data_IF_301228952085
#
_entry.id   IF_301228952085
#
_cell.length_a   1.000
_cell.length_b   1.000
_cell.length_c   1.000
_cell.angle_alpha   90.00
_cell.angle_beta   90.00
_cell.angle_gamma   90.00
#
_symmetry.space_group_name_H-M   'P 1'
#
loop_
_entity.id
_entity.type
_entity.pdbx_description
1 polymer ?
#
# COMPACT_ATOMS: atom_id res chain seq x y z
N UNK A 1 2.64 30.41 11.51
CA UNK A 1 3.71 29.49 11.43
C UNK A 1 5.18 30.21 11.85
N UNK A 2 6.37 29.39 12.32
CA UNK A 2 7.34 30.28 12.68
C UNK A 2 8.92 29.69 11.38
N UNK A 3 8.45 29.45 10.67
CA UNK A 3 9.30 28.74 9.82
C UNK A 3 9.62 29.52 8.74
N UNK A 4 10.78 29.97 8.32
CA UNK A 4 10.69 30.95 7.46
C UNK A 4 11.27 30.13 5.82
N UNK A 5 11.05 29.26 5.77
CA UNK A 5 11.17 28.19 3.90
C UNK A 5 10.54 26.58 4.65
N UNK A 6 10.92 25.99 3.86
CA UNK A 6 10.70 24.67 3.98
C UNK A 6 11.33 24.11 4.59
N UNK A 7 12.78 24.16 4.33
CA UNK A 7 13.88 23.68 4.48
C UNK A 7 14.37 23.58 6.05
N UNK A 8 13.43 25.21 6.46
CA UNK A 8 13.84 25.39 7.78
C UNK A 8 12.56 24.20 8.42
N UNK A 9 11.44 24.21 7.85
CA UNK A 9 10.24 23.44 8.79
C UNK A 9 11.29 22.10 8.49
N UNK A 10 11.88 21.24 7.36
CA UNK A 10 12.54 19.90 7.48
C UNK A 10 13.33 19.87 8.62
N UNK A 11 14.20 21.17 8.56
CA UNK A 11 15.49 20.63 9.77
C UNK A 11 14.72 20.31 10.97
N UNK A 12 13.63 21.15 11.37
CA UNK A 12 12.67 21.48 12.91
C UNK A 12 12.55 19.64 13.08
N UNK A 13 11.91 19.06 12.00
CA UNK A 13 11.33 18.04 11.72
C UNK A 13 12.86 16.65 11.89
N UNK A 14 13.76 16.86 11.80
CA UNK A 14 14.89 16.19 11.80
C UNK A 14 15.53 16.04 13.20
N UNK A 15 15.32 17.42 13.62
CA UNK A 15 15.60 17.55 15.21
C UNK A 15 14.50 17.28 16.34
N UNK A 16 13.70 17.48 16.01
CA UNK A 16 12.79 16.55 16.72
C UNK A 16 12.35 15.21 16.73
N UNK A 17 12.86 14.69 15.80
CA UNK A 17 12.40 13.24 15.77
C UNK A 17 13.94 12.70 15.05
N UNK A 18 14.82 12.32 16.09
CA UNK A 18 16.48 12.30 15.61
C UNK A 18 16.60 10.83 15.09
N UNK A 19 17.26 10.07 13.98
CA UNK A 19 17.75 9.10 13.46
C UNK A 19 16.78 8.42 12.76
N UNK A 20 15.90 9.17 12.61
CA UNK A 20 14.80 8.45 11.69
C UNK A 20 14.42 8.99 10.21
N UNK A 21 15.79 8.70 9.30
CA UNK A 21 15.91 8.77 7.90
C UNK A 21 14.99 8.33 7.25
N UNK A 22 13.89 7.14 7.09
CA UNK A 22 13.08 6.90 6.69
C UNK A 22 11.81 8.08 6.94
N UNK A 23 11.17 8.62 7.99
CA UNK A 23 10.94 9.26 8.08
C UNK A 23 10.49 10.70 7.68
N UNK A 24 11.99 11.08 8.21
CA UNK A 24 12.37 12.19 7.32
C UNK A 24 12.27 12.49 5.58
N UNK A 25 12.65 11.38 5.02
CA UNK A 25 12.51 11.37 3.88
C UNK A 25 10.91 11.32 3.13
N UNK A 26 9.80 10.72 3.69
CA UNK A 26 8.31 10.23 3.85
C UNK A 26 8.05 12.17 3.87
N UNK A 27 8.58 13.01 4.78
CA UNK A 27 7.81 14.24 5.32
C UNK A 27 8.25 15.12 4.18
N UNK A 28 9.50 14.83 3.68
CA UNK A 28 10.25 15.73 2.92
C UNK A 28 9.64 15.68 1.34
N UNK A 29 8.93 14.17 0.86
CA UNK A 29 8.33 13.97 -0.27
C UNK A 29 7.13 14.53 -0.19
N UNK A 30 5.85 14.74 1.11
CA UNK A 30 5.05 15.02 0.99
C UNK A 30 4.66 16.85 1.12
N UNK A 31 5.68 17.30 2.06
CA UNK A 31 5.95 18.67 2.26
C UNK A 31 6.17 19.27 0.81
N UNK A 32 6.77 18.60 0.10
CA UNK A 32 7.41 19.66 -0.94
C UNK A 32 6.28 19.71 -1.68
N UNK A 33 5.30 18.48 -1.89
CA UNK A 33 4.04 18.59 -3.21
C UNK A 33 3.00 19.45 -2.25
N UNK A 34 2.76 20.08 -1.18
CA UNK A 34 1.96 20.43 -0.36
C UNK A 34 2.51 21.58 0.39
N UNK A 35 3.47 22.33 0.30
CA UNK A 35 4.14 23.71 1.13
C UNK A 35 3.08 25.04 -0.02
N UNK A 36 3.28 24.59 -0.70
CA UNK A 36 2.89 26.01 -1.44
C UNK A 36 1.02 26.45 -0.88
N UNK A 37 0.39 25.23 -1.35
CA UNK A 37 -1.23 24.70 -0.52
C UNK A 37 -1.58 25.36 0.88
N UNK A 38 0.00 25.27 1.85
CA UNK A 38 -0.25 25.61 3.44
C UNK A 38 -0.26 26.85 2.88
N UNK A 39 0.71 27.24 2.48
CA UNK A 39 1.39 28.92 2.15
C UNK A 39 0.16 29.87 1.95
N UNK A 40 -0.30 29.60 1.06
CA UNK A 40 -1.76 29.77 0.42
C UNK A 40 -2.73 30.10 1.09
N UNK A 41 -2.57 29.37 2.31
CA UNK A 41 -3.39 28.91 3.37
C UNK A 41 -3.63 29.64 4.51
N UNK A 42 -4.44 30.83 4.89
CA UNK A 42 -4.24 31.18 6.63
C UNK A 42 -4.83 30.27 7.77
N UNK A 43 -6.03 29.66 7.41
CA UNK A 43 -6.34 28.84 8.35
C UNK A 43 -5.50 27.71 8.34
N UNK A 44 -4.58 27.12 7.68
CA UNK A 44 -3.68 26.09 7.66
C UNK A 44 -2.70 26.56 8.99
N UNK A 45 -2.29 28.11 8.64
CA UNK A 45 -0.95 28.78 8.88
C UNK A 45 -1.01 29.03 10.78
N UNK A 46 -2.38 29.64 10.99
CA UNK A 46 -2.84 30.03 12.10
C UNK A 46 -3.08 28.35 13.09
N UNK A 47 -3.21 27.52 12.27
CA UNK A 47 -3.27 26.27 13.24
C UNK A 47 -2.36 25.24 13.33
N UNK A 48 -1.55 25.97 12.70
CA UNK A 48 -0.01 25.37 13.07
C UNK A 48 0.08 23.88 12.07
N UNK A 49 -1.00 23.67 11.29
CA UNK A 49 -1.14 22.78 10.54
C UNK A 49 -0.27 21.47 10.08
N UNK A 50 0.76 21.93 9.38
CA UNK A 50 2.22 20.94 9.22
C UNK A 50 2.87 20.58 10.64
N UNK A 51 3.19 21.08 11.81
CA UNK A 51 3.49 20.32 12.80
C UNK A 51 2.93 19.40 13.45
N UNK A 52 1.39 19.69 13.92
CA UNK A 52 0.29 18.51 13.40
C UNK A 52 0.05 16.99 12.80
N UNK A 53 0.28 17.09 11.67
CA UNK A 53 0.04 16.49 10.97
C UNK A 53 1.23 15.49 10.61
N UNK A 54 2.99 16.19 11.03
CA UNK A 54 3.88 15.41 11.49
C UNK A 54 4.28 14.47 12.97
N UNK A 55 3.36 14.99 13.17
CA UNK A 55 3.49 14.44 14.74
C UNK A 55 2.78 13.21 15.30
N UNK A 56 2.50 12.62 15.18
CA UNK A 56 1.66 11.26 16.33
C UNK A 56 0.74 11.43 16.67
N UNK A 57 -0.16 11.37 16.61
CA UNK A 57 -1.15 11.52 18.27
C UNK A 57 -0.64 10.26 19.28
N UNK A 58 -0.23 9.62 18.89
CA UNK A 58 0.54 8.28 20.01
C UNK A 58 1.91 7.73 19.21
N UNK A 59 2.97 6.78 19.87
CA UNK A 59 3.32 5.88 19.75
C UNK A 59 3.49 4.90 20.75
N UNK A 60 2.62 3.75 21.25
CA UNK A 60 2.68 2.94 21.79
C UNK A 60 3.94 1.86 21.77
N UNK A 61 5.24 1.72 22.39
CA UNK A 61 6.03 0.71 22.20
C UNK A 61 5.82 -0.48 23.69
N UNK A 62 5.92 -1.98 23.08
CA UNK A 62 5.39 -3.01 24.20
C UNK A 62 6.25 -4.13 24.40
N UNK A 63 6.76 -4.76 25.74
CA UNK A 63 7.36 -5.86 25.49
C UNK A 63 6.50 -7.06 24.86
N UNK A 64 7.07 -8.45 23.85
CA UNK A 64 6.60 -9.26 23.80
C UNK A 64 6.95 -11.10 24.35
N UNK A 65 7.23 -10.98 25.23
CA UNK A 65 7.59 -11.97 25.69
C UNK A 65 6.91 -13.51 24.98
N UNK A 66 7.39 -14.65 24.86
CA UNK A 66 6.89 -15.80 23.92
C UNK A 66 8.03 -17.18 23.97
N UNK A 67 7.49 -18.36 24.13
CA UNK A 67 8.31 -19.07 24.25
C UNK A 67 8.42 -20.47 22.67
N UNK A 68 9.69 -20.81 22.14
CA UNK A 68 9.49 -21.01 21.38
C UNK A 68 9.06 -22.79 21.54
N UNK A 69 9.50 -23.91 20.50
CA UNK A 69 8.67 -25.05 20.50
C UNK A 69 10.04 -26.05 21.45
N UNK A 70 11.15 -25.45 21.64
CA UNK A 70 12.14 -25.63 22.13
C UNK A 70 12.17 -25.66 23.71
N UNK A 71 11.14 -25.12 23.96
CA UNK A 71 10.89 -24.04 25.54
C UNK A 71 11.89 -22.46 25.93
N UNK A 72 13.01 -22.15 25.15
CA UNK A 72 13.17 -21.13 25.32
C UNK A 72 12.63 -20.21 25.12
N UNK A 73 12.81 -18.62 26.21
CA UNK A 73 12.09 -17.63 26.08
C UNK A 73 12.21 -16.70 25.11
N UNK A 74 11.63 -16.35 24.58
CA UNK A 74 12.22 -14.76 23.57
C UNK A 74 11.57 -13.61 24.12
N UNK A 75 12.20 -12.40 23.15
CA UNK A 75 11.08 -10.95 24.14
C UNK A 75 11.64 -10.21 22.56
N UNK A 76 10.31 -9.85 22.17
CA UNK A 76 10.50 -8.71 21.19
C UNK A 76 9.95 -7.57 21.74
N UNK A 77 9.85 -6.60 20.74
CA UNK A 77 9.36 -5.60 20.89
C UNK A 77 7.93 -5.61 20.34
N UNK A 78 7.38 -5.14 20.32
CA UNK A 78 5.70 -4.40 19.91
C UNK A 78 5.54 -3.05 19.52
N UNK A 79 4.82 -2.87 18.77
CA UNK A 79 5.05 -1.46 18.45
C UNK A 79 3.45 -1.16 17.83
N UNK A 80 2.73 0.05 18.11
CA UNK A 80 1.69 0.55 17.30
C UNK A 80 1.66 1.91 17.37
N UNK A 81 1.80 2.47 15.89
CA UNK A 81 1.43 4.15 16.09
C UNK A 81 0.20 4.25 15.40
N UNK A 82 -0.28 5.38 16.26
CA UNK A 82 -1.80 6.10 16.07
C UNK A 82 -1.57 7.01 15.63
N UNK A 83 -1.34 7.65 14.31
CA UNK A 83 -0.99 9.12 13.48
C UNK A 83 -1.73 10.04 13.82
N UNK A 84 -3.27 9.98 12.37
CA UNK A 84 -3.66 10.89 13.19
C UNK A 84 -5.06 10.39 12.61
N UNK A 85 -6.06 10.55 13.58
CA UNK A 85 -7.46 9.80 13.76
C UNK A 85 -8.23 11.55 13.06
N UNK A 86 -9.00 12.48 12.57
CA UNK A 86 -9.32 13.23 12.23
C UNK A 86 -9.81 12.61 11.15
N UNK A 87 -10.19 11.80 10.23
CA UNK A 87 -11.00 11.14 9.14
C UNK A 87 -11.32 10.18 9.33
N UNK A 88 -11.52 9.45 10.94
CA UNK A 88 -11.76 8.17 11.23
C UNK A 88 -10.83 7.23 12.01
N UNK A 89 -11.34 5.99 12.74
CA UNK A 89 -10.48 5.69 12.86
C UNK A 89 -8.49 5.21 12.35
N UNK A 90 -7.79 5.01 13.38
CA UNK A 90 -6.60 4.73 13.05
C UNK A 90 -6.41 3.62 11.83
N UNK A 91 -5.99 3.03 11.08
CA UNK A 91 -6.26 2.33 10.00
C UNK A 91 -4.35 1.94 9.36
N UNK A 92 -4.10 0.75 9.45
CA UNK A 92 -2.86 0.28 8.71
C UNK A 92 -2.59 -0.84 9.40
N UNK A 93 -1.86 -1.24 8.47
CA UNK A 93 -1.27 -2.90 8.54
C UNK A 93 -0.03 -2.91 10.20
N UNK A 94 0.14 -4.58 10.20
CA UNK A 94 0.92 -5.02 11.25
C UNK A 94 1.89 -6.39 10.33
N UNK A 95 3.17 -5.20 10.45
CA UNK A 95 4.67 -5.37 9.94
C UNK A 95 5.60 -6.75 10.93
N UNK A 96 5.43 -7.83 10.83
CA UNK A 96 6.49 -9.01 11.67
C UNK A 96 7.75 -8.97 10.81
N UNK A 97 8.74 -8.53 10.97
CA UNK A 97 10.17 -8.93 10.56
C UNK A 97 11.22 -7.68 11.07
N UNK A 98 12.51 -8.82 11.21
CA UNK A 98 13.39 -8.17 11.83
C UNK A 98 13.74 -6.26 12.06
N UNK A 99 13.67 -6.21 10.94
CA UNK A 99 14.11 -4.17 10.65
C UNK A 99 13.06 -3.77 10.99
N UNK A 100 11.97 -4.10 11.66
CA UNK A 100 10.90 -2.91 12.23
C UNK A 100 11.38 -2.35 13.55
N UNK A 101 11.30 -1.39 13.50
CA UNK A 101 11.59 0.23 14.34
C UNK A 101 10.71 0.70 14.36
N UNK A 102 10.57 1.81 15.28
CA UNK A 102 9.98 2.98 15.45
C UNK A 102 9.65 4.12 14.28
N UNK A 103 11.21 4.36 13.81
CA UNK A 103 11.59 5.17 12.70
C UNK A 103 10.91 4.68 11.15
N UNK A 104 10.88 2.96 10.96
CA UNK A 104 10.25 2.60 9.92
C UNK A 104 8.59 2.74 10.03
N UNK A 105 8.19 2.70 11.36
CA UNK A 105 6.62 2.38 11.80
C UNK A 105 6.27 3.38 11.12
N UNK A 106 6.90 4.79 11.93
CA UNK A 106 6.22 6.48 11.77
C UNK A 106 6.17 6.61 10.42
N UNK A 107 7.49 6.24 9.62
CA UNK A 107 7.54 6.30 8.07
C UNK A 107 5.94 5.80 7.50
N UNK A 108 5.78 4.31 7.74
CA UNK A 108 4.42 3.78 6.86
C UNK A 108 3.41 4.32 7.80
N UNK A 109 3.29 5.08 8.99
CA UNK A 109 1.91 5.43 9.37
C UNK A 109 2.00 6.90 8.99
N UNK A 110 2.65 7.57 8.82
CA UNK A 110 2.73 8.97 8.23
C UNK A 110 1.88 8.77 6.67
N UNK A 111 2.35 8.20 5.54
CA UNK A 111 1.78 7.96 3.97
C UNK A 111 0.19 7.10 4.42
N UNK A 112 0.24 6.71 5.20
CA UNK A 112 -1.08 5.54 5.61
C UNK A 112 -2.06 7.10 5.70
N UNK A 113 -2.46 7.74 6.32
CA UNK A 113 -2.86 8.99 6.16
C UNK A 113 -3.57 9.50 5.04
N UNK A 114 -2.39 9.70 4.02
CA UNK A 114 -3.07 10.41 2.75
C UNK A 114 -3.38 9.27 2.01
N UNK A 115 -2.96 7.83 2.09
CA UNK A 115 -3.49 6.94 1.20
C UNK A 115 -4.88 6.64 2.07
N UNK A 116 -4.97 6.31 2.79
CA UNK A 116 -6.70 6.19 3.43
C UNK A 116 -7.22 7.52 3.52
N UNK A 117 -6.90 8.55 3.42
CA UNK A 117 -8.00 9.62 2.85
C UNK A 117 -8.08 9.80 1.38
N UNK A 118 -7.14 9.66 0.40
CA UNK A 118 -8.01 9.26 -0.81
C UNK A 118 -8.98 8.36 -1.36
N UNK A 119 -9.53 7.48 -0.13
CA UNK A 119 -9.94 6.47 -0.57
C UNK A 119 -11.69 7.01 -0.37
N UNK A 120 -11.64 8.13 0.22
CA UNK A 120 -13.45 8.62 0.56
C UNK A 120 -13.98 8.05 1.99
N UNK A 121 -13.13 6.93 2.58
CA UNK A 121 -13.70 6.31 3.30
C UNK A 121 -13.32 7.17 5.17
N UNK A 122 -14.09 6.44 6.00
CA UNK A 122 -13.50 7.30 7.22
C UNK A 122 -12.44 6.09 8.07
N UNK A 123 -11.83 6.62 7.67
CA UNK A 123 -10.04 5.85 7.79
C UNK A 123 -9.05 6.89 8.25
N UNK A 124 -9.03 6.77 9.30
CA UNK A 124 -7.68 7.87 10.08
C UNK A 124 -5.99 6.63 9.27
N UNK A 125 -4.93 7.04 10.01
CA UNK A 125 -3.59 6.90 9.46
C UNK A 125 -3.06 5.98 11.14
N UNK A 126 -2.42 5.03 10.49
CA UNK A 126 -1.92 4.01 11.42
C UNK A 126 -0.93 2.71 11.10
N UNK A 127 0.05 2.57 11.78
CA UNK A 127 0.66 1.20 11.36
C UNK A 127 1.48 0.44 12.85
N UNK A 128 1.67 -1.00 13.01
CA UNK A 128 1.75 -1.23 13.96
C UNK A 128 3.45 -2.59 13.25
N UNK A 129 3.58 -3.54 14.52
CA UNK A 129 4.47 -4.54 14.00
C UNK A 129 5.23 -4.58 15.43
N UNK A 130 6.17 -5.54 14.51
CA UNK A 130 7.29 -5.98 15.90
C UNK A 130 8.33 -6.53 14.97
N UNK A 131 9.71 -6.40 15.75
CA UNK A 131 10.88 -6.84 15.13
C UNK A 131 10.98 -8.68 15.12
N UNK A 132 10.15 -9.26 15.09
CA UNK A 132 9.55 -10.52 15.22
C UNK A 132 10.01 -10.93 13.67
N UNK A 133 10.95 -12.39 13.19
CA UNK A 133 10.53 -13.02 11.95
C UNK A 133 9.69 -14.42 12.02
N UNK A 134 8.85 -14.42 11.11
CA UNK A 134 7.91 -15.49 11.08
C UNK A 134 8.54 -16.16 10.44
N UNK A 135 9.78 -16.18 9.54
CA UNK A 135 10.30 -17.16 8.50
C UNK A 135 11.04 -18.26 9.52
N UNK A 136 10.63 -19.57 8.72
CA UNK A 136 11.20 -20.72 9.79
C UNK A 136 10.77 -20.67 10.75
N UNK A 137 9.63 -20.19 11.94
CA UNK A 137 8.72 -20.64 12.59
C UNK A 137 7.58 -21.38 12.47
N UNK A 138 7.31 -22.55 13.49
CA UNK A 138 5.89 -23.20 13.50
C UNK A 138 5.11 -22.65 13.54
N UNK A 139 4.04 -22.91 13.14
CA UNK A 139 2.37 -22.18 13.68
C UNK A 139 2.37 -22.22 14.63
N UNK A 140 3.03 -23.06 15.60
CA UNK A 140 2.91 -22.88 17.10
C UNK A 140 3.68 -21.58 17.68
N UNK A 141 4.33 -21.75 16.89
CA UNK A 141 5.64 -20.58 17.66
C UNK A 141 4.76 -19.36 17.20
N UNK A 142 4.53 -18.87 16.00
CA UNK A 142 4.01 -18.04 15.74
C UNK A 142 2.64 -17.86 16.05
N UNK A 143 1.66 -18.71 16.37
CA UNK A 143 0.55 -18.37 17.33
C UNK A 143 0.74 -18.31 18.92
N UNK A 144 2.02 -18.54 19.55
CA UNK A 144 2.19 -18.13 21.02
C UNK A 144 2.77 -16.47 20.74
N UNK A 145 3.44 -16.06 19.84
CA UNK A 145 4.00 -14.60 19.39
C UNK A 145 2.74 -13.91 19.40
N UNK A 146 1.87 -14.67 18.09
CA UNK A 146 0.52 -13.55 18.09
C UNK A 146 -0.42 -13.01 19.45
N UNK A 147 -0.44 -14.03 20.28
CA UNK A 147 -1.21 -14.17 21.50
C UNK A 147 -0.47 -13.08 22.08
N UNK A 148 0.75 -13.23 22.82
CA UNK A 148 1.48 -12.10 23.36
C UNK A 148 1.51 -10.95 22.88
N UNK A 149 1.17 -10.47 21.86
CA UNK A 149 1.32 -9.35 20.93
C UNK A 149 -0.21 -8.90 21.27
N UNK A 150 -1.07 -9.56 20.95
CA UNK A 150 -2.15 -9.11 21.01
C UNK A 150 -2.83 -9.02 22.54
N UNK A 151 -2.10 -9.88 23.19
CA UNK A 151 -2.59 -9.69 25.31
C UNK A 151 -1.95 -8.08 25.41
N UNK A 152 -1.02 -7.76 24.61
CA UNK A 152 -1.11 -5.61 24.92
C UNK A 152 -1.36 -4.63 23.84
N UNK A 153 -1.48 -5.18 22.77
CA UNK A 153 -1.88 -4.27 21.93
C UNK A 153 -3.65 -4.01 21.63
N UNK A 154 -4.22 -5.66 22.37
CA UNK A 154 -5.94 -5.24 22.61
C UNK A 154 -6.29 -4.28 23.43
N UNK A 155 -5.53 -3.74 24.48
CA UNK A 155 -5.65 -2.95 25.17
C UNK A 155 -6.12 -1.29 24.59
N UNK A 156 -5.59 -1.06 23.37
CA UNK A 156 -5.56 0.22 22.71
C UNK A 156 -5.44 0.11 21.24
N UNK A 157 -6.52 -0.77 20.98
CA UNK A 157 -6.86 -1.00 19.29
C UNK A 157 -8.52 -1.65 19.75
N UNK A 158 -9.67 -1.27 19.02
CA UNK A 158 -10.87 -1.87 18.46
C UNK A 158 -11.29 -1.18 17.33
N UNK A 159 -12.65 -1.56 16.98
CA UNK A 159 -13.65 -0.80 15.72
C UNK A 159 -13.94 0.49 15.43
N UNK A 160 -13.81 1.03 16.47
CA UNK A 160 -14.12 2.58 16.26
C UNK A 160 -13.11 3.22 16.64
N UNK A 161 -12.08 2.64 17.64
CA UNK A 161 -10.68 3.44 17.63
C UNK A 161 -9.51 3.25 16.73
N UNK A 162 -8.94 1.93 16.74
CA UNK A 162 -7.76 1.61 15.98
C UNK A 162 -8.35 0.01 15.48
N UNK A 163 -8.00 -0.14 13.76
CA UNK A 163 -8.32 -1.12 13.50
C UNK A 163 -7.14 -1.76 12.06
N UNK A 164 -6.18 -2.25 13.45
CA UNK A 164 -5.04 -3.14 12.61
C UNK A 164 -5.57 -3.90 11.32
N UNK A 165 -4.40 -3.92 10.39
CA UNK A 165 -4.64 -5.19 9.21
C UNK A 165 -3.58 -5.87 9.16
N UNK A 166 -2.92 -6.71 7.73
CA UNK A 166 -2.00 -7.45 7.38
C UNK A 166 -0.78 -6.29 6.97
N UNK A 167 0.30 -6.83 6.72
CA UNK A 167 1.02 -6.74 6.38
C UNK A 167 2.58 -7.64 6.16
N UNK A 168 3.76 -6.91 5.61
CA UNK A 168 5.01 -8.11 5.64
C UNK A 168 5.04 -8.91 7.14
N UNK A 169 5.33 -10.17 7.14
CA UNK A 169 4.94 -11.02 7.46
C UNK A 169 3.63 -11.34 8.78
N UNK A 170 2.90 -10.63 7.96
CA UNK A 170 1.38 -10.98 8.70
C UNK A 170 0.33 -10.78 7.92
N UNK A 171 -0.09 -12.38 7.69
CA UNK A 171 -0.77 -12.50 6.71
C UNK A 171 -2.16 -13.61 7.31
N UNK A 172 -3.47 -13.87 6.59
CA UNK A 172 -4.56 -14.28 7.04
C UNK A 172 -4.56 -15.29 8.71
N UNK A 173 -3.35 -15.98 8.68
CA UNK A 173 -3.02 -16.83 9.41
C UNK A 173 -2.62 -16.17 10.71
N UNK A 174 -1.72 -15.41 10.62
CA UNK A 174 -1.23 -14.41 11.90
C UNK A 174 -2.95 -13.20 12.45
N UNK A 175 -3.85 -12.68 11.30
CA UNK A 175 -4.70 -12.43 11.62
C UNK A 175 -5.74 -13.32 12.52
N UNK A 176 -5.82 -14.48 11.94
CA UNK A 176 -6.63 -15.12 12.58
C UNK A 176 -6.42 -15.54 14.40
N UNK A 177 -4.71 -15.83 14.40
CA UNK A 177 -4.65 -15.89 16.04
C UNK A 177 -4.80 -14.63 16.70
N UNK A 178 -4.45 -13.32 16.37
CA UNK A 178 -4.44 -12.16 16.71
C UNK A 178 -6.14 -11.98 17.14
N UNK A 179 -6.92 -12.71 16.15
CA UNK A 179 -8.07 -12.21 16.64
C UNK A 179 -9.00 -12.58 17.48
N UNK A 180 -8.87 -14.73 17.28
CA UNK A 180 -8.84 -15.01 18.32
C UNK A 180 -8.53 -14.73 19.36
N UNK A 181 -7.15 -14.16 19.88
CA UNK A 181 -7.03 -13.60 20.96
C UNK A 181 -7.52 -12.35 21.80
N UNK A 182 -7.82 -11.64 20.67
CA UNK A 182 -8.78 -10.32 21.09
C UNK A 182 -9.97 -10.48 21.58
N UNK A 183 -10.84 -11.68 21.02
CA UNK A 183 -11.91 -11.75 21.37
C UNK A 183 -11.72 -12.74 22.52
N UNK A 184 -10.86 -13.43 22.74
CA UNK A 184 -11.12 -13.86 24.32
C UNK A 184 -10.72 -12.73 25.41
N UNK A 185 -9.76 -12.05 25.68
CA UNK A 185 -9.45 -10.81 26.15
C UNK A 185 -10.74 -10.13 26.51
N UNK A 186 -11.64 -9.65 25.40
CA UNK A 186 -12.42 -8.51 25.20
C UNK A 186 -13.36 -8.93 25.62
N UNK A 187 -13.67 -10.18 25.45
CA UNK A 187 -14.97 -10.70 25.28
C UNK A 187 -15.96 -10.33 24.21
N UNK A 188 -15.81 -9.90 23.08
CA UNK A 188 -16.12 -9.25 21.95
C UNK A 188 -15.89 -9.50 20.75
N UNK A 189 -17.19 -9.97 20.01
CA UNK A 189 -16.95 -10.16 18.15
C UNK A 189 -16.88 -8.67 17.61
N UNK A 190 -16.18 -8.39 17.13
CA UNK A 190 -16.16 -7.20 16.31
C UNK A 190 -15.15 -6.78 15.20
N UNK A 191 -15.35 -6.04 14.56
CA UNK A 191 -14.66 -5.04 13.23
C UNK A 191 -13.19 -4.66 13.90
N UNK A 192 -12.59 -5.32 15.02
CA UNK A 192 -11.28 -4.89 15.20
C UNK A 192 -10.23 -4.92 14.52
N UNK A 193 -9.79 -6.20 13.43
CA UNK A 193 -9.13 -6.13 12.40
C UNK A 193 -9.51 -6.02 11.02
N UNK A 194 -9.20 -5.89 9.96
CA UNK A 194 -9.15 -6.59 8.55
C UNK A 194 -8.23 -7.84 7.99
N UNK A 195 -8.77 -7.68 6.93
CA UNK A 195 -7.91 -9.45 6.27
C UNK A 195 -8.31 -10.84 7.00
N UNK A 196 -9.93 -10.85 7.69
CA UNK A 196 -9.97 -12.22 8.25
C UNK A 196 -10.71 -12.93 6.98
N UNK A 197 -10.71 -13.94 7.19
CA UNK A 197 -11.65 -15.02 6.39
C UNK A 197 -12.50 -14.79 6.13
N UNK A 198 -13.63 -15.10 5.38
CA UNK A 198 -14.88 -14.73 4.98
C UNK A 198 -15.79 -15.48 5.80
N UNK A 199 -15.37 -16.60 6.41
CA UNK A 199 -16.36 -17.18 7.39
C UNK A 199 -16.35 -16.97 8.80
N UNK A 200 -16.02 -15.65 8.64
CA UNK A 200 -15.74 -14.89 10.32
C UNK A 200 -15.44 -13.41 10.16
N UNK A 201 -16.02 -12.81 9.15
CA UNK A 201 -16.17 -11.22 9.01
C UNK A 201 -15.05 -10.42 7.99
N UNK A 202 -14.30 -11.51 7.33
CA UNK A 202 -13.43 -10.93 5.88
C UNK A 202 -14.74 -10.91 4.94
N UNK A 203 -13.88 -10.27 3.93
CA UNK A 203 -14.65 -9.60 2.65
C UNK A 203 -14.29 -10.62 1.56
N UNK A 204 -15.02 -10.81 0.65
CA UNK A 204 -14.12 -10.81 -0.51
C UNK A 204 -13.59 -10.14 -1.20
N UNK A 205 -12.99 -10.34 -2.26
CA UNK A 205 -12.16 -9.48 -3.23
C UNK A 205 -10.57 -8.92 -2.42
N UNK A 206 -10.70 -9.42 -1.59
CA UNK A 206 -9.95 -8.96 -0.84
C UNK A 206 -8.30 -8.82 -1.06
N UNK A 207 -7.75 -10.31 -1.67
CA UNK A 207 -6.90 -11.35 -2.14
C UNK A 207 -6.47 -10.20 -3.42
N UNK A 208 -7.39 -9.82 -4.15
CA UNK A 208 -7.78 -9.22 -5.35
C UNK A 208 -6.99 -7.92 -5.31
N UNK A 209 -8.02 -6.94 -4.73
CA UNK A 209 -8.32 -5.88 -4.22
C UNK A 209 -7.03 -4.92 -5.17
N UNK A 210 -6.25 -5.34 -3.90
CA UNK A 210 -4.80 -4.07 -4.74
C UNK A 210 -4.36 -4.21 -6.09
N UNK A 211 -4.49 -5.35 -7.12
CA UNK A 211 -3.96 -5.47 -8.44
C UNK A 211 -5.10 -5.31 -9.14
N UNK A 212 -6.35 -5.45 -8.76
CA UNK A 212 -7.63 -4.87 -9.55
C UNK A 212 -7.60 -3.04 -9.28
N UNK A 213 -7.57 -2.76 -7.96
CA UNK A 213 -7.45 -1.10 -7.64
C UNK A 213 -6.18 -0.61 -8.82
N UNK A 214 -5.01 -1.07 -8.46
CA UNK A 214 -3.86 -0.51 -9.86
C UNK A 214 -4.70 -0.30 -11.25
N UNK A 215 -5.28 -1.86 -11.56
CA UNK A 215 -5.98 -1.61 -13.44
C UNK A 215 -6.75 -0.63 -13.65
N UNK A 216 -7.84 -0.42 -12.55
CA UNK A 216 -8.79 0.43 -12.41
C UNK A 216 -8.28 1.93 -12.73
N UNK A 217 -7.35 2.29 -11.64
CA UNK A 217 -6.46 3.77 -11.61
C UNK A 217 -5.82 3.94 -13.05
N UNK A 218 -5.22 2.89 -13.71
CA UNK A 218 -4.42 2.83 -15.49
C UNK A 218 -6.11 3.05 -16.34
N UNK A 219 -6.59 2.29 -16.17
CA UNK A 219 -8.07 2.58 -16.90
C UNK A 219 -8.68 4.14 -16.71
N UNK A 220 -8.70 4.26 -15.72
CA UNK A 220 -8.87 6.23 -15.48
C UNK A 220 -7.82 6.90 -16.44
N UNK A 221 -6.49 6.71 -15.82
CA UNK A 221 -5.63 7.23 -16.44
C UNK A 221 -5.39 7.36 -17.83
N UNK A 222 -5.87 6.15 -18.46
CA UNK A 222 -6.25 6.37 -19.87
C UNK A 222 -7.18 7.16 -20.73
N UNK A 223 -8.72 7.06 -19.93
CA UNK A 223 -9.25 7.88 -20.23
C UNK A 223 -9.07 8.94 -20.39
N UNK A 224 -7.90 9.97 -19.51
CA UNK A 224 -7.88 11.11 -19.43
C UNK A 224 -7.00 11.40 -21.27
N UNK A 225 -6.42 10.52 -21.76
CA UNK A 225 -6.11 10.48 -23.08
C UNK A 225 -7.26 10.49 -23.98
N UNK A 226 -7.92 9.92 -23.75
CA UNK A 226 -9.25 9.19 -24.68
C UNK A 226 -8.96 7.79 -25.22
N UNK A 227 -7.91 6.99 -24.43
CA UNK A 227 -7.48 6.40 -24.74
C UNK A 227 -8.38 4.84 -23.63
N UNK A 228 -7.83 3.69 -24.09
CA UNK A 228 -8.36 2.54 -23.29
C UNK A 228 -7.61 1.37 -22.50
N UNK A 229 -7.53 0.42 -22.13
CA UNK A 229 -6.69 -0.77 -21.69
C UNK A 229 -6.70 -1.85 -23.02
N UNK A 230 -7.91 -1.74 -23.93
CA UNK A 230 -8.03 -2.87 -25.13
C UNK A 230 -6.67 -2.83 -25.90
N UNK A 231 -6.21 -4.36 -26.00
CA UNK A 231 -5.51 -3.84 -26.87
C UNK A 231 -3.67 -3.42 -26.75
N UNK A 232 -3.72 -2.96 -25.52
CA UNK A 232 -2.54 -2.46 -24.77
C UNK A 232 -1.55 -3.66 -24.55
N UNK A 233 -0.34 -3.40 -24.66
CA UNK A 233 1.32 -4.29 -23.99
C UNK A 233 1.16 -3.77 -22.79
N UNK A 234 1.71 -4.70 -21.82
CA UNK A 234 2.17 -4.19 -20.49
C UNK A 234 2.89 -5.41 -19.93
N UNK A 235 3.63 -4.72 -19.45
CA UNK A 235 4.80 -5.27 -18.48
C UNK A 235 4.24 -5.43 -17.25
N UNK A 236 4.91 -6.66 -16.42
CA UNK A 236 4.32 -6.39 -14.77
C UNK A 236 5.70 -7.14 -14.06
N UNK A 237 6.06 -6.45 -13.10
CA UNK A 237 6.85 -7.40 -12.59
C UNK A 237 6.65 -8.04 -11.04
N UNK A 238 6.95 -8.99 -10.49
CA UNK A 238 6.55 -10.01 -9.55
C UNK A 238 5.56 -11.22 -10.34
N UNK A 239 5.22 -12.13 -8.77
CA UNK A 239 4.43 -12.91 -9.40
C UNK A 239 3.75 -13.51 -8.05
N UNK A 240 3.57 -12.58 -7.48
CA UNK A 240 2.75 -12.58 -5.77
C UNK A 240 1.42 -11.62 -6.41
N UNK A 241 0.35 -11.96 -5.15
CA UNK A 241 -1.04 -11.89 -4.90
C UNK A 241 -1.16 -10.44 -6.43
N UNK A 242 -0.44 -9.26 -5.94
CA UNK A 242 -0.52 -7.79 -6.67
C UNK A 242 -0.31 -8.22 -8.14
N UNK A 243 0.63 -8.64 -8.41
CA UNK A 243 1.10 -9.11 -10.14
C UNK A 243 0.03 -9.96 -10.81
N UNK A 244 -0.08 -11.30 -9.81
CA UNK A 244 -1.58 -11.63 -10.73
C UNK A 244 -2.76 -11.50 -10.41
N UNK A 245 -3.25 -10.56 -9.78
CA UNK A 245 -4.46 -10.07 -10.00
C UNK A 245 -4.65 -8.46 -10.63
N UNK A 246 -3.16 -7.94 -10.80
CA UNK A 246 -3.55 -7.51 -11.98
C UNK A 246 -3.27 -7.35 -13.60
N UNK A 247 -2.56 -8.91 -13.19
CA UNK A 247 -2.62 -9.49 -14.87
C UNK A 247 -3.70 -10.02 -15.17
N UNK A 248 -4.68 -10.39 -13.73
CA UNK A 248 -5.97 -10.79 -14.04
C UNK A 248 -6.76 -10.03 -15.31
N UNK A 249 -6.97 -8.92 -13.58
CA UNK A 249 -8.16 -8.03 -14.27
C UNK A 249 -7.52 -7.06 -15.86
N UNK A 250 -6.29 -6.93 -16.19
CA UNK A 250 -5.98 -6.50 -17.41
C UNK A 250 -6.64 -7.57 -18.47
N UNK A 251 -6.07 -9.11 -18.33
CA UNK A 251 -6.96 -10.04 -19.10
C UNK A 251 -8.47 -9.53 -19.47
N UNK A 252 -9.08 -9.35 -18.42
CA UNK A 252 -10.30 -9.31 -18.38
C UNK A 252 -10.95 -8.09 -18.97
N UNK A 253 -10.33 -7.18 -19.38
CA UNK A 253 -9.55 -5.87 -19.78
C UNK A 253 -9.35 -5.45 -21.19
N UNK A 254 -9.03 -6.73 -21.58
CA UNK A 254 -8.84 -6.95 -23.08
C UNK A 254 -7.35 -6.29 -23.33
N UNK A 255 -6.54 -5.80 -22.50
CA UNK A 255 -4.92 -5.77 -22.38
C UNK A 255 -4.03 -6.95 -22.70
N UNK A 256 -2.78 -6.67 -23.43
CA UNK A 256 -2.30 -8.02 -23.29
C UNK A 256 -1.19 -7.93 -22.49
N UNK A 257 -0.75 -8.64 -20.85
CA UNK A 257 0.17 -8.80 -20.00
C UNK A 257 0.99 -9.55 -21.05
N UNK A 258 2.32 -9.50 -20.86
CA UNK A 258 3.28 -9.90 -21.24
C UNK A 258 4.46 -10.54 -20.49
N UNK A 259 4.65 -9.90 -19.12
CA UNK A 259 5.66 -10.64 -18.27
C UNK A 259 4.99 -10.84 -16.66
N UNK A 260 6.31 -11.59 -16.35
CA UNK A 260 5.88 -11.80 -15.33
C UNK A 260 7.32 -12.40 -14.34
N UNK A 261 7.65 -11.82 -13.46
CA UNK A 261 9.08 -11.87 -12.68
C UNK A 261 8.98 -12.37 -11.46
N UNK A 262 10.45 -12.94 -11.00
CA UNK A 262 10.55 -13.05 -9.54
C UNK A 262 11.87 -12.88 -9.25
N UNK A 263 13.03 -13.15 -7.91
CA UNK A 263 14.09 -12.83 -7.65
C UNK A 263 14.98 -13.35 -8.28
N UNK A 264 14.56 -14.77 -9.34
CA UNK A 264 15.62 -15.34 -10.77
C UNK A 264 15.40 -14.63 -11.80
N UNK A 265 14.44 -14.01 -12.06
CA UNK A 265 14.15 -13.03 -13.68
C UNK A 265 13.08 -12.57 -14.03
N UNK A 266 12.78 -13.02 -15.27
CA UNK A 266 11.23 -12.76 -15.76
C UNK A 266 10.67 -13.28 -17.19
N UNK A 267 10.00 -13.66 -16.99
CA UNK A 267 8.92 -14.76 -18.41
C UNK A 267 8.75 -13.60 -19.29
N UNK A 268 9.06 -13.58 -20.67
CA UNK A 268 8.37 -12.72 -21.71
C UNK A 268 7.78 -13.91 -22.71
N UNK A 269 6.03 -13.93 -22.24
CA UNK A 269 5.62 -14.55 -23.80
C UNK A 269 5.05 -13.44 -24.19
N UNK A 270 5.37 -13.62 -25.48
CA UNK A 270 5.10 -12.83 -26.49
C UNK A 270 3.66 -12.83 -27.36
N UNK A 271 3.12 -13.77 -27.17
CA UNK A 271 1.53 -14.29 -27.44
C UNK A 271 0.84 -13.58 -26.51
N UNK A 272 1.75 -13.38 -25.22
CA UNK A 272 0.31 -12.62 -24.13
C UNK A 272 -0.17 -13.89 -23.00
N UNK A 273 -0.12 -13.43 -21.62
CA UNK A 273 -0.44 -14.52 -20.75
C UNK A 273 -1.92 -14.67 -20.79
N UNK A 274 -2.51 -15.78 -20.92
CA UNK A 274 -4.10 -15.89 -20.58
C UNK A 274 -4.18 -16.40 -19.50
N UNK A 275 -5.54 -16.70 -19.06
CA UNK A 275 -6.23 -16.87 -17.90
C UNK A 275 -5.84 -18.56 -17.61
N UNK A 276 -5.64 -19.06 -18.62
CA UNK A 276 -5.23 -20.76 -18.58
C UNK A 276 -3.46 -20.60 -17.74
N UNK A 277 -2.44 -19.76 -18.66
CA UNK A 277 -1.52 -19.52 -18.46
C UNK A 277 -1.24 -19.56 -16.97
N UNK A 278 -2.19 -18.07 -16.64
CA UNK A 278 -2.08 -17.29 -15.34
C UNK A 278 -2.50 -18.69 -13.83
N UNK A 279 -3.21 -18.93 -14.32
CA UNK A 279 -4.04 -20.08 -13.20
C UNK A 279 -2.62 -21.42 -13.24
N UNK A 280 -1.39 -21.36 -13.65
CA UNK A 280 -0.62 -22.32 -13.75
C UNK A 280 0.39 -21.21 -13.01
N UNK A 281 0.59 -20.09 -12.86
CA UNK A 281 1.31 -19.10 -11.47
C UNK A 281 0.69 -19.23 -10.68
N UNK A 282 -0.70 -19.27 -10.44
CA UNK A 282 -1.41 -19.15 -9.11
C UNK A 282 -0.81 -20.59 -8.69
N UNK A 283 -0.85 -21.75 -9.12
CA UNK A 283 -1.01 -22.92 -8.76
C UNK A 283 0.90 -22.65 -8.19
N UNK A 284 1.65 -22.62 -9.02
CA UNK A 284 2.95 -22.93 -9.41
C UNK A 284 3.50 -21.69 -7.79
N UNK A 285 2.85 -20.90 -7.32
CA UNK A 285 3.07 -20.04 -6.12
C UNK A 285 2.68 -20.38 -5.37
N UNK A 286 1.84 -20.70 -4.86
CA UNK A 286 1.29 -21.75 -3.75
C UNK A 286 2.71 -22.55 -2.95
N UNK A 287 3.43 -23.07 -3.90
CA UNK A 287 4.55 -23.52 -3.23
C UNK A 287 5.86 -22.39 -3.32
N UNK A 288 6.44 -21.72 -1.81
CA UNK A 288 6.68 -20.73 -1.62
C UNK A 288 8.55 -20.63 -2.30
N UNK A 289 9.05 -22.27 -3.01
CA UNK A 289 10.09 -22.31 -2.92
C UNK A 289 10.15 -22.54 -4.91
N UNK A 290 8.70 -22.19 -5.89
CA UNK A 290 8.80 -22.37 -7.02
C UNK A 290 9.39 -21.34 -7.71
N UNK A 291 10.07 -21.36 -8.99
CA UNK A 291 10.37 -19.93 -9.27
C UNK A 291 9.41 -19.78 -11.13
N UNK A 292 9.43 -18.30 -11.39
CA UNK A 292 8.36 -18.39 -12.61
C UNK A 292 9.39 -18.77 -13.66
N UNK A 293 10.49 -19.67 -13.91
CA UNK A 293 11.37 -20.17 -14.60
C UNK A 293 10.32 -21.52 -14.90
N UNK A 294 9.83 -22.35 -14.51
CA UNK A 294 8.82 -23.14 -14.30
C UNK A 294 7.76 -23.07 -15.57
N UNK A 295 7.26 -21.76 -15.54
CA UNK A 295 6.18 -21.22 -16.73
C UNK A 295 6.81 -21.13 -18.20
N UNK A 296 8.24 -20.35 -18.42
CA UNK A 296 8.79 -20.40 -19.87
C UNK A 296 9.25 -22.01 -20.35
N UNK A 297 9.26 -22.89 -19.13
CA UNK A 297 10.03 -24.21 -19.61
C UNK A 297 8.58 -24.89 -19.90
N UNK A 298 7.11 -24.75 -19.24
CA UNK A 298 5.40 -25.22 -19.35
C UNK A 298 5.38 -24.94 -20.85
N UNK A 299 5.34 -23.66 -21.19
CA UNK A 299 4.67 -22.81 -22.19
C UNK A 299 6.09 -22.37 -23.53
N UNK A 300 6.99 -22.73 -23.53
CA UNK A 300 7.91 -23.11 -24.26
C UNK A 300 7.96 -21.38 -24.42
N UNK A 301 8.46 -20.38 -23.73
CA UNK A 301 8.72 -18.94 -24.15
C UNK A 301 9.96 -18.21 -23.01
N UNK A 302 10.34 -17.47 -23.58
CA UNK A 302 12.08 -16.97 -22.95
C UNK A 302 11.38 -17.16 -21.66
N UNK A 303 12.72 -16.86 -20.79
CA UNK A 303 13.03 -16.45 -19.33
C UNK A 303 14.63 -16.19 -19.33
N UNK A 304 14.53 -14.96 -18.84
CA UNK A 304 15.38 -13.91 -19.01
C UNK A 304 16.05 -13.79 -17.03
N UNK A 305 17.23 -14.64 -17.34
CA UNK A 305 18.02 -15.06 -15.81
C UNK A 305 18.34 -13.99 -15.05
N UNK A 306 18.08 -13.01 -13.93
CA UNK A 306 18.72 -11.87 -12.99
C UNK A 306 18.68 -10.66 -13.76
N UNK A 307 17.39 -10.42 -14.57
CA UNK A 307 16.90 -9.15 -14.77
C UNK A 307 15.76 -8.98 -14.66
N UNK A 308 15.10 -7.43 -14.80
CA UNK A 308 13.45 -6.87 -14.62
C UNK A 308 13.27 -6.84 -15.89
N UNK A 309 11.93 -6.94 -16.48
CA UNK A 309 11.57 -6.87 -17.40
C UNK A 309 11.18 -5.37 -18.26
N UNK A 310 11.78 -4.34 -17.12
CA UNK A 310 11.58 -2.76 -17.89
C UNK A 310 12.21 -2.77 -19.70
N UNK A 311 13.19 -3.71 -19.80
CA UNK A 311 14.16 -3.79 -21.56
C UNK A 311 12.59 -4.15 -22.46
N UNK A 312 11.65 -4.96 -21.65
CA UNK A 312 10.29 -4.95 -22.93
C UNK A 312 9.60 -3.94 -23.41
N UNK A 313 9.77 -3.79 -24.82
CA UNK A 313 9.26 -2.69 -25.41
C UNK A 313 7.17 -3.18 -25.00
N UNK A 314 6.78 -2.32 -24.24
CA UNK A 314 4.73 -2.08 -23.88
C UNK A 314 4.81 -0.79 -23.94
N UNK A 315 3.43 -0.48 -23.41
CA UNK A 315 2.54 0.78 -23.75
C UNK A 315 2.06 1.21 -22.24
N UNK A 316 2.41 -0.05 -21.58
CA UNK A 316 2.05 0.23 -19.56
C UNK A 316 2.97 -0.72 -19.09
N UNK A 317 3.72 0.08 -17.64
CA UNK A 317 4.25 -0.86 -16.92
C UNK A 317 4.01 -0.70 -15.72
N UNK A 318 3.99 -1.93 -14.54
CA UNK A 318 3.32 -2.08 -13.69
C UNK A 318 4.14 -2.74 -13.04
N UNK A 319 5.00 -2.17 -11.79
CA UNK A 319 5.77 -2.13 -10.58
C UNK A 319 5.27 -3.09 -9.46
N UNK A 320 5.15 -4.58 -9.13
CA UNK A 320 4.40 -5.04 -8.72
C UNK A 320 4.70 -6.16 -7.86
N UNK A 321 6.51 -6.07 -7.53
CA UNK A 321 7.52 -7.00 -6.80
C UNK A 321 7.92 -6.75 -5.65
N UNK A 322 8.68 -5.24 -5.34
CA UNK A 322 9.53 -5.00 -4.37
C UNK A 322 9.64 -3.14 -4.42
N UNK A 323 10.10 -3.06 -3.09
CA UNK A 323 10.92 -1.53 -3.03
C UNK A 323 11.43 -0.90 -4.16
N UNK A 324 11.83 -0.39 -4.59
CA UNK A 324 13.36 0.51 -5.57
C UNK A 324 13.06 -0.49 -6.44
N UNK A 325 12.71 -1.55 -7.01
CA UNK A 325 13.33 -1.94 -8.47
C UNK A 325 12.93 -1.94 -9.53
N UNK A 326 12.61 -0.32 -9.89
CA UNK A 326 13.01 0.27 -11.07
C UNK A 326 13.64 1.47 -10.61
N UNK A 327 14.80 1.55 -11.15
CA UNK A 327 15.43 2.34 -11.20
C UNK A 327 15.96 3.66 -12.83
N UNK A 328 16.52 4.70 -12.40
CA UNK A 328 16.69 5.99 -13.05
C UNK A 328 17.01 5.15 -14.68
N UNK A 329 17.65 4.42 -14.71
CA UNK A 329 17.88 3.62 -15.86
C UNK A 329 16.89 2.62 -16.65
N UNK A 330 16.60 2.13 -15.80
CA UNK A 330 15.10 1.41 -16.18
C UNK A 330 14.02 2.23 -16.83
N UNK A 331 13.81 3.60 -15.66
CA UNK A 331 12.69 4.55 -16.27
C UNK A 331 12.86 5.01 -17.78
N UNK A 332 14.23 5.18 -18.02
CA UNK A 332 14.91 5.68 -19.45
C UNK A 332 14.13 4.98 -20.51
N UNK A 333 14.88 3.59 -19.68
CA UNK A 333 14.67 2.20 -21.37
C UNK A 333 12.89 1.54 -21.50
N UNK A 334 12.11 2.61 -20.39
CA UNK A 334 10.60 2.22 -20.56
C UNK A 334 10.28 3.40 -21.44
N UNK A 335 10.80 4.53 -21.58
CA UNK A 335 10.34 5.61 -22.06
C UNK A 335 10.73 5.61 -23.40
N UNK A 336 11.90 5.51 -23.61
CA UNK A 336 12.70 5.04 -24.94
C UNK A 336 11.81 3.79 -25.89
N UNK A 337 11.43 3.06 -25.34
CA UNK A 337 10.72 1.81 -25.71
C UNK A 337 9.42 2.07 -25.62
N UNK A 338 8.75 3.50 -25.43
CA UNK A 338 7.15 3.94 -26.28
C UNK A 338 6.34 3.68 -24.62
N UNK A 339 6.78 2.87 -23.56
CA UNK A 339 6.32 3.35 -22.90
C UNK A 339 5.25 4.57 -22.17
N UNK A 340 3.92 4.76 -21.72
CA UNK A 340 3.41 6.09 -21.66
C UNK A 340 2.58 6.08 -20.29
N UNK A 341 2.32 5.22 -19.22
CA UNK A 341 1.71 4.60 -18.47
C UNK A 341 2.51 3.71 -17.76
N UNK A 342 2.87 4.31 -16.90
CA UNK A 342 3.69 3.67 -15.10
C UNK A 342 2.87 3.52 -13.87
N UNK A 343 2.48 2.27 -13.36
CA UNK A 343 1.51 2.73 -12.43
C UNK A 343 2.27 1.93 -11.19
N UNK A 344 2.36 2.27 -9.95
CA UNK A 344 2.66 1.20 -9.07
C UNK A 344 2.21 0.31 -8.01
N UNK A 345 2.09 -0.37 -8.75
CA UNK A 345 1.31 -1.96 -7.89
C UNK A 345 1.70 -2.03 -6.68
N UNK A 346 3.33 -2.48 -6.34
CA UNK A 346 4.33 -2.58 -5.21
C UNK A 346 3.98 -0.89 -4.33
N UNK A 347 4.18 -0.76 -2.84
CA UNK A 347 4.84 0.22 -2.20
C UNK A 347 6.00 0.66 -2.57
N UNK A 348 6.65 1.90 -3.11
CA UNK A 348 7.71 2.74 -3.66
C UNK A 348 8.58 1.77 -4.73
N UNK A 349 7.80 1.14 -5.57
CA UNK A 349 8.85 0.39 -6.43
C UNK A 349 10.10 1.29 -7.35
N UNK A 350 9.36 2.34 -7.38
CA UNK A 350 10.16 3.31 -8.56
C UNK A 350 11.29 4.27 -7.26
N UNK A 351 11.95 4.37 -7.75
CA UNK A 351 13.35 5.55 -7.02
C UNK A 351 12.40 7.18 -7.33
N UNK A 352 13.37 7.53 -6.79
CA UNK A 352 13.09 9.07 -6.35
C UNK A 352 13.35 9.42 -8.03
N UNK A 353 14.04 9.02 -8.46
CA UNK A 353 15.21 9.86 -9.93
C UNK A 353 14.40 9.32 -10.98
N UNK A 354 13.82 7.96 -10.78
CA UNK A 354 12.95 7.30 -11.92
C UNK A 354 11.41 8.37 -11.66
N UNK A 355 10.96 8.51 -10.66
CA UNK A 355 9.88 9.19 -10.57
C UNK A 355 10.19 10.90 -10.97
N UNK A 356 11.52 10.91 -10.76
CA UNK A 356 11.59 13.02 -11.31
C UNK A 356 11.74 12.47 -12.79
N UNK A 357 12.23 11.48 -13.73
CA UNK A 357 12.36 11.19 -14.88
C UNK A 357 10.87 10.77 -15.70
N UNK A 358 10.19 10.59 -14.97
CA UNK A 358 8.47 9.69 -15.31
C UNK A 358 7.82 11.53 -15.85
N UNK A 359 7.98 12.13 -14.41
CA UNK A 359 7.29 13.01 -14.45
C UNK A 359 8.13 14.83 -15.66
N UNK A 360 9.07 14.45 -15.68
CA UNK A 360 9.75 15.27 -16.58
C UNK A 360 9.47 14.97 -18.48
N UNK A 361 9.33 13.98 -18.31
CA UNK A 361 8.81 13.20 -19.74
C UNK A 361 7.04 13.33 -20.01
N UNK A 362 6.38 13.49 -19.55
CA UNK A 362 4.73 13.84 -18.79
C UNK A 362 4.72 12.32 -18.96
N UNK A 363 4.92 11.43 -18.56
CA UNK A 363 4.45 10.14 -18.32
C UNK A 363 3.21 10.28 -17.31
N UNK A 364 1.87 9.36 -17.90
CA UNK A 364 1.35 8.86 -17.27
C UNK A 364 2.11 8.24 -15.68
N UNK A 365 2.10 8.80 -14.57
CA UNK A 365 2.62 8.20 -13.42
C UNK A 365 1.57 7.97 -12.44
N UNK A 366 1.10 6.62 -12.08
CA UNK A 366 0.44 6.98 -11.24
C UNK A 366 1.39 6.41 -9.53
N UNK A 367 1.45 7.11 -9.05
CA UNK A 367 2.17 6.81 -7.33
C UNK A 367 1.00 5.67 -6.55
N UNK A 368 2.33 5.01 -5.75
CA UNK A 368 2.08 3.84 -5.16
C UNK A 368 0.55 4.09 -4.00
N UNK A 369 0.90 5.30 -3.82
CA UNK A 369 -0.68 5.76 -2.58
C UNK A 369 -1.77 6.00 -3.40
N UNK A 370 -1.89 5.96 -4.51
CA UNK A 370 -2.90 6.59 -5.45
C UNK A 370 -3.33 5.01 -5.73
N UNK A 371 -2.03 4.84 -6.43
CA UNK A 371 -2.51 3.17 -7.85
C UNK A 371 -2.93 2.41 -6.82
N UNK A 372 -2.01 1.90 -5.54
CA UNK A 372 -2.09 0.42 -5.05
C UNK A 372 -2.91 0.82 -4.09
N UNK A 373 -4.11 1.23 -4.07
CA UNK A 373 -4.78 1.81 -2.38
C UNK A 373 -6.19 0.70 -2.94
N UNK A 374 -6.65 -0.04 -3.82
CA UNK A 374 -7.39 -0.62 -3.69
C UNK A 374 -7.14 -1.97 -2.47
N UNK A 375 -6.05 -2.48 -2.06
CA UNK A 375 -6.01 -3.24 -0.83
C UNK A 375 -6.61 -2.79 0.94
N UNK A 376 -6.01 -1.16 0.51
CA UNK A 376 -7.04 -0.59 2.27
C UNK A 376 -8.60 -0.26 1.50
N UNK A 377 -8.76 -0.17 0.13
CA UNK A 377 -10.36 0.18 -0.24
C UNK A 377 -11.09 -0.60 0.57
N UNK A 378 -10.93 -1.84 0.20
CA UNK A 378 -11.76 -3.40 0.63
C UNK A 378 -11.53 -3.45 1.51
N UNK A 379 -10.49 -3.26 2.79
CA UNK A 379 -10.16 -3.02 4.12
C UNK A 379 -11.33 -2.39 4.47
N UNK A 380 -11.69 -0.71 4.40
CA UNK A 380 -12.27 -0.35 4.59
C UNK A 380 -13.99 -0.56 3.99
N UNK A 381 -13.71 -1.48 3.29
CA UNK A 381 -15.38 -1.96 2.80
C UNK A 381 -15.64 -3.67 3.76
N UNK A 382 -14.52 -4.33 4.53
CA UNK A 382 -14.81 -5.23 5.09
C UNK A 382 -15.33 -4.58 6.86
N UNK A 383 -14.96 -3.06 7.02
CA UNK A 383 -14.67 -2.74 8.13
C UNK A 383 -16.73 -2.18 8.23
N UNK A 384 -17.05 -1.61 7.29
CA UNK A 384 -18.09 -1.30 6.89
C UNK A 384 -19.31 -3.26 7.15
N UNK A 385 -18.90 -3.65 6.42
CA UNK A 385 -19.88 -4.97 6.66
C UNK A 385 -19.58 -5.69 8.20
N UNK A 386 -18.47 -5.43 8.50
CA UNK A 386 -18.83 -5.90 10.19
C UNK A 386 -19.36 -4.78 10.68
N UNK A 387 -19.47 -3.57 10.66
CA UNK A 387 -20.57 -2.86 10.85
C UNK A 387 -21.84 -3.47 10.73
N UNK A 388 -22.33 -3.28 10.31
CA UNK A 388 -23.72 -3.83 9.68
C UNK A 388 -23.81 -5.29 9.81
N UNK A 389 -22.66 -6.01 9.87
CA UNK A 389 -22.80 -7.73 9.89
C UNK A 389 -23.48 -8.50 8.65
N UNK A 390 -23.64 -7.43 7.45
CA UNK A 390 -24.21 -8.66 6.40
C UNK A 390 -22.63 -8.14 5.46
N UNK A 391 -22.65 -9.38 4.74
CA UNK A 391 -21.86 -10.08 3.39
C UNK A 391 -22.34 -9.64 2.56
N UNK A 392 -21.22 -8.42 1.48
CA UNK A 392 -21.44 -8.44 0.15
C UNK A 392 -21.24 -9.06 -0.78
N UNK A 393 -21.37 -9.60 -1.89
CA UNK A 393 -21.17 -10.46 -2.76
C UNK A 393 -19.70 -9.61 -3.82
N UNK A 394 -19.25 -11.01 -4.45
CA UNK A 394 -17.99 -10.20 -4.91
C UNK A 394 -18.45 -9.11 -6.21
N UNK A 395 -19.52 -8.88 -6.58
CA UNK A 395 -19.76 -8.03 -7.35
C UNK A 395 -19.93 -6.73 -6.72
N UNK A 396 -20.57 -6.47 -5.79
CA UNK A 396 -20.67 -5.94 -4.86
C UNK A 396 -19.30 -5.26 -4.38
N UNK A 397 -18.57 -5.93 -3.85
CA UNK A 397 -17.47 -5.35 -3.83
C UNK A 397 -16.63 -4.89 -4.95
N UNK A 398 -16.57 -5.57 -5.46
CA UNK A 398 -15.74 -4.99 -7.45
C UNK A 398 -16.12 -3.60 -7.41
N UNK A 399 -17.64 -3.74 -7.76
CA UNK A 399 -17.99 -2.75 -8.08
C UNK A 399 -17.79 -1.38 -7.32
N UNK A 400 -17.57 -1.90 -5.67
CA UNK A 400 -17.39 -0.38 -5.01
C UNK A 400 -16.09 -0.10 -4.84
N UNK A 401 -15.27 -0.82 -5.05
CA UNK A 401 -13.93 -1.07 -5.04
C UNK A 401 -13.20 -0.47 -6.37
N UNK A 402 -14.28 -0.06 -7.63
CA UNK A 402 -14.14 0.59 -9.08
C UNK A 402 -14.64 1.69 -8.32
N UNK A 403 -15.43 1.80 -8.21
CA UNK A 403 -16.12 3.33 -7.68
C UNK A 403 -15.22 4.06 -6.79
N UNK A 404 -14.74 3.41 -5.96
CA UNK A 404 -13.28 4.38 -4.71
C UNK A 404 -11.85 4.60 -5.69
N UNK A 405 -11.51 3.67 -6.91
CA UNK A 405 -10.36 3.96 -7.75
C UNK A 405 -11.02 4.97 -8.38
N UNK A 406 -11.88 5.32 -8.82
CA UNK A 406 -12.23 6.62 -9.94
C UNK A 406 -12.04 7.70 -8.95
N UNK A 407 -12.66 7.57 -7.57
CA UNK A 407 -12.71 8.81 -6.80
C UNK A 407 -11.33 9.18 -6.17
N UNK A 408 -10.44 8.38 -6.32
CA UNK A 408 -9.10 9.01 -5.64
C UNK A 408 -8.64 9.35 -7.28
N UNK A 409 -8.55 8.66 -8.08
CA UNK A 409 -7.97 8.99 -9.61
C UNK A 409 -8.70 10.67 -9.53
N UNK A 410 -9.62 10.74 -9.81
CA UNK A 410 -10.49 12.06 -9.79
C UNK A 410 -9.76 13.32 -8.73
N UNK A 411 -9.35 12.79 -7.73
CA UNK A 411 -9.05 13.62 -6.53
C UNK A 411 -7.35 13.96 -7.08
N UNK A 412 -6.45 12.71 -7.52
CA UNK A 412 -5.59 13.21 -7.96
C UNK A 412 -5.71 14.17 -9.23
N UNK A 413 -6.60 14.43 -10.13
CA UNK A 413 -6.50 14.82 -11.39
C UNK A 413 -7.01 16.02 -10.58
N UNK A 414 -7.86 16.70 -9.69
CA UNK A 414 -8.41 18.11 -9.34
C UNK A 414 -7.37 18.38 -9.05
N UNK A 415 -6.21 18.41 -8.28
CA UNK A 415 -4.71 18.57 -7.42
C UNK A 415 -3.94 18.91 -8.16
N UNK A 416 -3.71 17.71 -8.96
CA UNK A 416 -2.53 17.09 -9.71
C UNK A 416 -1.93 17.65 -11.03
N UNK A 417 -3.38 18.55 -11.72
CA UNK A 417 -3.03 19.17 -12.78
C UNK A 417 -2.73 20.48 -13.18
N UNK A 418 -1.69 20.92 -13.81
CA UNK A 418 -1.37 21.98 -13.83
C UNK A 418 -1.02 22.20 -15.77
N UNK A 419 -1.64 23.16 -16.24
CA UNK A 419 -1.66 23.16 -17.52
C UNK A 419 -2.06 22.48 -18.43
N UNK A 420 -1.11 21.09 -19.26
CA UNK A 420 -1.73 20.41 -19.97
C UNK A 420 -1.18 18.64 -19.72
N UNK A 421 -0.91 18.77 -18.32
CA UNK A 421 -0.47 17.94 -17.78
C UNK A 421 -0.78 17.12 -16.34
N UNK A 422 -0.64 16.02 -15.83
CA UNK A 422 -1.46 15.88 -14.81
C UNK A 422 -0.11 15.07 -14.29
N UNK A 423 0.08 15.90 -12.59
CA UNK A 423 1.13 15.43 -12.10
C UNK A 423 0.42 14.61 -10.74
N UNK A 424 0.36 13.63 -10.79
CA UNK A 424 -0.19 12.72 -10.11
C UNK A 424 0.13 12.26 -8.24
N UNK A 425 1.18 12.46 -8.70
CA UNK A 425 2.19 12.50 -7.30
C UNK A 425 2.05 13.86 -6.53
N UNK A 426 1.85 15.14 -7.30
CA UNK A 426 1.27 16.13 -6.19
C UNK A 426 -0.07 15.74 -6.32
N UNK A 427 -1.10 15.57 -6.95
CA UNK A 427 -2.33 15.41 -7.15
C UNK A 427 -2.65 14.31 -6.03
N UNK A 428 -2.07 13.18 -5.37
CA UNK A 428 -2.39 12.51 -4.05
C UNK A 428 -2.08 13.30 -2.98
N UNK A 429 -0.55 13.54 -2.98
CA UNK A 429 -0.33 14.33 -1.24
C UNK A 429 -0.90 15.66 -1.85
N UNK A 430 -1.74 16.34 -2.07
CA UNK A 430 -2.31 17.15 -1.95
C UNK A 430 -4.01 17.41 -1.76
N UNK A 431 -4.37 16.12 -2.28
CA UNK A 431 -5.38 15.71 -2.19
C UNK A 431 -5.62 14.90 -1.00
N UNK A 432 -4.78 14.21 -0.79
CA UNK A 432 -4.97 13.49 0.29
C UNK A 432 -5.05 14.40 1.84
N UNK A 433 -3.52 15.34 1.57
CA UNK A 433 -3.94 16.15 2.68
C UNK A 433 -4.59 17.01 2.96
N UNK A 434 -5.10 17.82 1.92
CA UNK A 434 -6.30 18.53 2.18
C UNK A 434 -7.70 17.98 3.10
N UNK A 435 -7.95 17.07 2.76
CA UNK A 435 -9.37 16.26 3.53
C UNK A 435 -8.61 15.69 4.99
N UNK A 436 -7.85 15.96 4.97
CA UNK A 436 -6.89 15.56 6.75
C UNK A 436 -7.21 16.90 7.75
N UNK A 437 -6.34 18.06 6.84
CA UNK A 437 -6.11 19.35 7.26
C UNK A 437 -7.47 19.83 7.35
N UNK A 438 -8.08 19.73 6.52
CA UNK A 438 -9.19 20.66 6.70
C UNK A 438 -10.40 19.98 8.08
N UNK A 439 -10.40 18.57 8.29
CA UNK A 439 -10.95 17.78 9.35
C UNK A 439 -10.37 17.99 10.95
N UNK A 440 -8.88 18.35 10.55
CA UNK A 440 -8.51 18.67 11.62
C UNK A 440 -8.74 20.04 12.27
N UNK A 441 -9.00 20.97 11.34
CA UNK A 441 -9.44 22.63 11.12
C UNK A 441 -11.01 22.47 12.36
N UNK A 442 -11.60 21.64 11.78
CA UNK A 442 -13.12 21.47 11.86
C UNK A 442 -13.00 20.89 13.61
N UNK A 443 -12.56 19.90 13.40
CA UNK A 443 -12.58 19.40 14.96
C UNK A 443 -11.70 20.23 15.98
N UNK A 444 -10.89 21.13 16.06
CA UNK A 444 -10.48 22.15 16.50
C UNK A 444 -9.05 21.81 17.20
N UNK A 445 -8.42 22.28 18.45
CA UNK A 445 -7.09 21.65 19.24
C UNK A 445 -7.39 20.98 19.71
N UNK A 446 -7.48 19.33 19.48
CA UNK A 446 -7.74 18.11 20.08
C UNK A 446 -6.18 17.31 20.09
#
# INVERSE_FOLDING_TARGET
>A
MNYKSKDDFLKNVELKFPNENEFHQAVEEVVSSIWNSVQDNELYLNNNILDRIVTPERAIIFRVPWVDDNKNVHVNLGYRIQFNSAIGPYKGGLRFHPSVNLGILKFLAFEQIFKNSLTGLSMGGGKGGSDFDPKGKSDNEIMKFCQSFMTELSKHIGHNTDVPAGDIGVGGREIGYMFGQYKRLRNEFTGVLTGKKTDWGGSLVRPEATGYGTVYFVDEMLKTRKDSLAGKVVTISGSGNVAQFACEKLIHLGAKPVTLSDSSGYIYDSEGISLEKLEFVKKLKEKRSARISEYAKKFNVDFIEGKTPWEVKCHIALPCATQNELNADDAKLLTSNGCFVVAEGANMPSTTDAVHHFISEKILFGPGKAANAGGVAVSGIEMSQNSTRMPLTSEEVDNLLKGIMNRIHSTCVKYGTKDDFINYVDGANIGGFVRVADSMIDQGIV
#
